data_IF_357563048125
#
_entry.id   IF_357563048125
#
_cell.length_a   1.000
_cell.length_b   1.000
_cell.length_c   1.000
_cell.angle_alpha   90.00
_cell.angle_beta   90.00
_cell.angle_gamma   90.00
#
_symmetry.space_group_name_H-M   'P 1'
#
loop_
_entity.id
_entity.type
_entity.pdbx_description
1 polymer ?
#
# COMPACT_ATOMS: atom_id res chain seq x y z
N UNK A 1 -9.22 -11.69 12.40
CA UNK A 1 -7.88 -11.07 13.47
C UNK A 1 -7.04 -10.19 12.61
N UNK A 2 -7.23 -8.90 12.56
CA UNK A 2 -6.11 -7.75 12.44
C UNK A 2 -4.89 -7.84 13.05
N UNK A 3 -4.49 -9.14 12.77
CA UNK A 3 -2.76 -9.21 13.22
C UNK A 3 -1.97 -7.43 12.82
N UNK A 4 -1.09 -7.32 14.22
CA UNK A 4 -1.31 -5.90 14.21
C UNK A 4 -0.08 -5.21 13.24
N UNK A 5 -0.56 -5.26 12.01
CA UNK A 5 0.51 -4.67 10.42
C UNK A 5 1.21 -3.59 11.12
N UNK A 6 0.91 -2.76 11.98
CA UNK A 6 2.40 -1.84 12.13
C UNK A 6 2.92 -1.73 13.62
N UNK A 7 4.63 -1.68 13.69
CA UNK A 7 4.82 -1.42 14.78
C UNK A 7 4.61 -0.21 15.44
N UNK A 8 4.17 1.06 14.84
CA UNK A 8 4.06 2.23 15.67
C UNK A 8 2.75 3.10 15.25
N UNK A 9 2.51 3.69 15.60
CA UNK A 9 1.22 5.10 15.46
C UNK A 9 2.63 5.68 14.04
N UNK A 10 3.62 6.13 14.07
CA UNK A 10 4.17 6.93 13.19
C UNK A 10 4.06 5.89 11.55
N UNK A 11 4.33 4.58 12.25
CA UNK A 11 4.12 3.58 10.55
C UNK A 11 3.04 3.50 10.14
N UNK A 12 2.09 3.35 11.12
CA UNK A 12 0.59 3.31 10.52
C UNK A 12 -0.03 4.28 9.38
N UNK A 13 0.25 6.29 10.29
CA UNK A 13 -0.24 7.45 9.53
C UNK A 13 0.93 7.36 8.30
N UNK A 14 2.07 6.68 8.41
CA UNK A 14 3.11 6.78 6.38
C UNK A 14 2.42 5.83 5.51
N UNK A 15 1.25 4.99 5.98
CA UNK A 15 0.86 3.70 5.47
C UNK A 15 -0.52 5.01 5.35
N UNK A 16 -1.53 4.90 6.32
CA UNK A 16 -2.63 5.42 5.83
C UNK A 16 -2.89 6.78 4.51
N UNK A 17 -1.38 7.36 5.19
CA UNK A 17 -0.88 8.62 3.70
C UNK A 17 -0.93 8.26 2.48
N UNK A 18 -0.08 7.19 2.56
CA UNK A 18 0.33 6.67 1.11
C UNK A 18 -0.91 6.11 0.37
N UNK A 19 -1.45 5.16 1.01
CA UNK A 19 -2.58 4.76 0.57
C UNK A 19 -3.58 6.09 0.08
N UNK A 20 -3.86 7.25 1.07
CA UNK A 20 -4.91 8.63 0.67
C UNK A 20 -4.22 9.01 -0.63
N UNK A 21 -2.93 9.31 -0.43
CA UNK A 21 -2.77 9.76 -1.66
C UNK A 21 -2.30 8.67 -3.45
N UNK A 22 -2.32 7.57 -2.98
CA UNK A 22 -2.73 6.77 -4.21
C UNK A 22 -4.43 7.08 -4.19
N UNK A 23 -5.27 6.83 -3.71
CA UNK A 23 -6.60 6.92 -3.41
C UNK A 23 -7.38 8.50 -4.70
N UNK A 24 -6.58 9.60 -3.93
CA UNK A 24 -6.51 10.75 -4.63
C UNK A 24 -6.15 10.72 -6.36
N UNK A 25 -5.01 10.07 -6.41
CA UNK A 25 -4.91 9.86 -7.50
C UNK A 25 -5.48 8.80 -8.48
N UNK A 26 -6.57 8.22 -7.93
CA UNK A 26 -7.11 7.12 -8.56
C UNK A 26 -8.61 7.20 -7.93
N UNK A 27 -9.77 7.72 -8.01
CA UNK A 27 -10.50 8.20 -7.20
C UNK A 27 -11.36 6.91 -7.17
N UNK A 28 -11.63 6.36 -8.34
CA UNK A 28 -12.35 5.39 -8.73
C UNK A 28 -11.75 3.96 -8.44
N UNK A 29 -10.96 3.63 -7.91
CA UNK A 29 -10.65 2.59 -7.88
C UNK A 29 -9.94 2.21 -6.43
N UNK A 30 -10.56 3.56 -5.21
CA UNK A 30 -10.12 3.35 -3.70
C UNK A 30 -9.98 1.61 -3.19
N UNK A 31 -11.39 0.99 -3.59
CA UNK A 31 -11.56 -0.40 -2.78
C UNK A 31 -10.52 -1.13 -3.17
N UNK A 32 -10.08 -0.97 -4.97
CA UNK A 32 -8.78 -2.03 -5.38
C UNK A 32 -7.46 -1.51 -4.58
N UNK A 33 -7.08 -0.69 -4.39
CA UNK A 33 -5.78 0.35 -3.72
C UNK A 33 -6.08 -0.40 -2.36
N UNK A 34 -7.05 0.01 -1.15
CA UNK A 34 -6.48 -0.43 -0.09
C UNK A 34 -6.58 -1.61 -0.06
N UNK A 35 -7.15 -2.55 -0.66
CA UNK A 35 -7.22 -3.85 -0.56
C UNK A 35 -5.49 -4.95 -1.15
N UNK A 36 -5.83 -4.49 -2.53
CA UNK A 36 -4.02 -4.45 -2.53
C UNK A 36 -2.88 -3.59 -1.93
N UNK A 37 -3.18 -2.57 -1.65
CA UNK A 37 -2.06 -2.21 -1.00
C UNK A 37 -1.55 -3.25 0.53
N UNK A 38 -2.90 -3.44 1.15
CA UNK A 38 -2.29 -4.66 2.43
C UNK A 38 -2.04 -6.06 1.86
N UNK A 39 -1.99 -6.21 0.94
CA UNK A 39 -1.77 -7.42 0.14
C UNK A 39 -0.89 -7.35 0.15
N UNK A 40 -0.01 -6.18 -0.58
CA UNK A 40 1.41 -5.89 -0.93
C UNK A 40 2.27 -5.78 0.31
N UNK A 41 1.90 -5.01 0.97
CA UNK A 41 2.51 -4.91 2.52
C UNK A 41 2.34 -6.18 3.65
N UNK A 42 1.73 -6.88 3.76
CA UNK A 42 1.55 -8.46 4.65
C UNK A 42 2.55 -8.94 3.85
N UNK A 43 3.18 -10.03 2.98
CA UNK A 43 4.76 -10.28 3.07
C UNK A 43 5.75 -9.82 2.96
N UNK A 44 5.73 -8.35 2.51
CA UNK A 44 7.04 -6.96 3.33
C UNK A 44 7.37 -6.80 4.37
N UNK A 45 6.36 -7.08 5.40
CA UNK A 45 6.27 -6.68 6.77
C UNK A 45 6.90 -7.88 7.53
N UNK A 46 6.96 -9.25 7.22
CA UNK A 46 7.41 -10.43 7.51
C UNK A 46 8.65 -10.80 7.09
N UNK A 47 9.62 -9.99 6.30
CA UNK A 47 10.84 -10.32 5.63
C UNK A 47 11.25 -9.05 5.84
N UNK A 48 10.76 -8.22 6.66
CA UNK A 48 11.76 -6.86 6.98
C UNK A 48 12.35 -7.17 8.44
N UNK A 49 13.31 -6.44 8.49
CA UNK A 49 14.14 -5.68 9.54
C UNK A 49 14.01 -4.56 9.35
N UNK A 50 14.22 -3.67 8.71
CA UNK A 50 13.77 -2.76 8.76
C UNK A 50 12.41 -1.93 8.08
N UNK A 51 12.10 -1.51 8.36
CA UNK A 51 10.31 -0.93 8.00
C UNK A 51 9.89 0.06 7.52
N UNK A 52 11.00 1.08 7.76
CA UNK A 52 11.11 3.22 7.22
C UNK A 52 10.73 3.07 6.00
N UNK A 53 10.92 2.13 5.27
CA UNK A 53 10.76 2.26 3.42
C UNK A 53 9.34 1.37 3.13
N UNK A 54 8.65 0.68 3.93
CA UNK A 54 7.44 -0.13 3.59
C UNK A 54 6.65 0.20 3.14
N UNK A 55 6.31 1.79 3.22
CA UNK A 55 4.93 2.53 2.35
C UNK A 55 5.14 2.71 1.13
N UNK A 56 6.16 3.22 1.02
CA UNK A 56 7.04 3.42 -0.42
C UNK A 56 7.17 2.20 -1.45
N UNK A 57 7.81 0.81 -0.66
CA UNK A 57 7.41 -0.20 -1.83
C UNK A 57 6.19 -0.61 -1.95
N UNK A 58 4.98 -0.50 -0.64
CA UNK A 58 3.97 -1.27 -1.13
C UNK A 58 3.36 0.20 -1.95
N UNK A 59 3.11 1.29 -2.08
CA UNK A 59 3.09 1.98 -2.93
C UNK A 59 3.43 1.44 -4.44
N UNK A 60 4.68 1.65 -4.69
CA UNK A 60 5.15 1.47 -5.72
C UNK A 60 3.91 0.10 -6.30
N UNK A 61 4.06 -0.82 -5.49
CA UNK A 61 3.41 -2.27 -6.01
C UNK A 61 2.04 -1.93 -6.40
N UNK A 62 1.45 -1.03 -5.70
CA UNK A 62 0.55 -0.94 -5.85
C UNK A 62 -0.22 -0.16 -7.59
N UNK A 63 1.12 0.90 -7.52
CA UNK A 63 1.01 1.52 -9.01
C UNK A 63 1.53 1.01 -10.06
N UNK A 64 2.17 -0.33 -10.21
CA UNK A 64 2.63 -1.33 -11.06
C UNK A 64 1.21 -2.06 -11.46
N UNK A 65 0.59 -2.45 -10.67
CA UNK A 65 -0.97 -2.97 -10.19
C UNK A 65 -1.92 -2.29 -11.37
N UNK A 66 -1.84 -0.89 -10.82
CA UNK A 66 -3.04 -0.07 -11.25
C UNK A 66 -2.87 0.06 -13.19
N UNK A 67 -1.31 0.44 -13.11
CA UNK A 67 -0.82 0.34 -14.43
C UNK A 67 -1.40 -0.89 -15.73
N UNK A 68 -1.10 -1.88 -14.81
CA UNK A 68 -1.09 -3.29 -15.81
C UNK A 68 -2.62 -3.46 -15.79
N UNK A 69 -3.42 -3.21 -14.63
CA UNK A 69 -5.09 -3.39 -15.01
C UNK A 69 -5.87 -2.18 -16.35
N UNK A 70 -4.67 -1.35 -16.57
CA UNK A 70 -5.03 -0.23 -17.84
C UNK A 70 -5.02 -0.76 -19.06
N UNK A 71 -5.42 -1.45 -20.10
CA UNK A 71 -5.03 -1.38 -21.38
C UNK A 71 -4.67 0.29 -21.82
N UNK A 72 -3.23 -0.02 -22.13
CA UNK A 72 -3.03 0.97 -22.93
C UNK A 72 -4.14 1.90 -24.40
N UNK A 73 -4.63 2.98 -24.59
CA UNK A 73 -5.29 3.40 -25.03
C UNK A 73 -4.89 3.00 -26.48
#
# INVERSE_FOLDING_TARGET
>A
MMTILFKNELERKQHEEAIRQLCEEHPEKQQYIKTSYLQALKPMISDAQIRTYLSIFASRKVKILLQSASPAP
#
